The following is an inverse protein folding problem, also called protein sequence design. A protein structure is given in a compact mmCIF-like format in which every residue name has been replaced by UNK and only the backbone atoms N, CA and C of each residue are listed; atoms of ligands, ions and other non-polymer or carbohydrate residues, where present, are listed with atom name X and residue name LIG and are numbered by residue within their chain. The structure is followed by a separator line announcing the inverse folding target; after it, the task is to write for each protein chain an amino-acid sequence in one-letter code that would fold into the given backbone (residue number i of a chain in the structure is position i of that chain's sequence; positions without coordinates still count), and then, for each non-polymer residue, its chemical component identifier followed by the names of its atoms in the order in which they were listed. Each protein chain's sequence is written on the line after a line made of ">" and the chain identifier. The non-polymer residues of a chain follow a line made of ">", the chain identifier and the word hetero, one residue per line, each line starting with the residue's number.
data_IF_926401415217
#
_entry.id   IF_926401415217
#
_cell.length_a   1.000
_cell.length_b   1.000
_cell.length_c   1.000
_cell.angle_alpha   90.00
_cell.angle_beta   90.00
_cell.angle_gamma   90.00
#
_symmetry.space_group_name_H-M   'P 1'
#
loop_
_entity.id
_entity.type
_entity.pdbx_description
1 polymer ?
#
# COMPACT_ATOMS: atom_id res chain seq x y z
N UNK A 1 -21.87 29.03 2.35
CA UNK A 1 -22.21 28.40 2.77
C UNK A 1 -20.90 27.17 3.06
N UNK A 2 -20.31 26.95 3.73
CA UNK A 2 -18.77 26.91 3.47
C UNK A 2 -18.79 24.63 2.93
N UNK A 3 -18.11 24.59 2.11
CA UNK A 3 -18.71 23.33 1.66
C UNK A 3 -17.53 22.57 2.61
N UNK A 4 -17.87 21.20 3.56
CA UNK A 4 -17.33 21.14 4.33
C UNK A 4 -16.58 20.00 3.44
N UNK A 5 -15.34 20.34 2.62
CA UNK A 5 -14.39 19.48 1.95
C UNK A 5 -13.67 18.66 3.26
N UNK A 6 -13.95 18.52 3.98
CA UNK A 6 -13.90 16.82 4.75
C UNK A 6 -14.52 15.91 4.82
N UNK A 7 -14.38 15.07 2.89
CA UNK A 7 -14.13 13.32 3.36
C UNK A 7 -13.98 12.94 1.42
N UNK A 8 -13.29 12.59 1.32
CA UNK A 8 -13.03 11.89 -0.26
C UNK A 8 -12.92 12.69 -1.10
N UNK A 9 -11.46 13.21 -1.32
CA UNK A 9 -10.92 13.64 -2.80
C UNK A 9 -11.35 13.16 -4.03
N UNK A 10 -12.16 12.20 -3.86
CA UNK A 10 -12.03 10.99 -5.01
C UNK A 10 -11.27 9.99 -5.12
N UNK A 11 -10.41 9.79 -4.03
CA UNK A 11 -9.78 8.36 -4.32
C UNK A 11 -10.41 7.43 -4.11
N UNK A 12 -9.76 6.62 -4.58
CA UNK A 12 -11.05 5.06 -4.41
C UNK A 12 -9.23 3.58 -4.34
N UNK A 13 -8.24 4.19 -4.60
CA UNK A 13 -7.15 3.44 -4.63
C UNK A 13 -6.16 4.25 -3.82
N UNK A 14 -5.12 3.46 -3.48
CA UNK A 14 -3.85 3.53 -3.20
C UNK A 14 -2.53 2.74 -4.17
N UNK A 15 -2.25 3.41 -4.84
CA UNK A 15 -1.13 2.64 -5.88
C UNK A 15 0.49 2.70 -4.92
N UNK A 16 0.72 1.62 -4.52
CA UNK A 16 2.16 1.73 -4.13
C UNK A 16 3.06 0.74 -5.15
N UNK A 17 3.93 1.59 -5.43
CA UNK A 17 5.78 1.24 -5.60
C UNK A 17 6.54 1.88 -4.22
N UNK A 18 7.19 0.55 -3.93
CA UNK A 18 7.83 0.58 -2.72
C UNK A 18 9.04 0.15 -3.72
N UNK A 19 10.62 0.53 -3.02
CA UNK A 19 11.48 -0.62 -2.90
C UNK A 19 11.61 -0.82 -1.94
N UNK A 20 11.75 -2.45 -1.97
CA UNK A 20 11.97 -3.34 -0.26
C UNK A 20 13.58 -3.89 -0.04
N UNK A 21 13.94 -3.51 0.64
CA UNK A 21 15.25 -3.33 0.90
C UNK A 21 15.68 -5.25 1.92
N UNK A 22 14.51 -6.05 2.27
CA UNK A 22 14.67 -7.37 2.77
C UNK A 22 13.15 -8.32 2.34
N UNK A 23 13.45 -8.85 1.10
CA UNK A 23 12.08 -9.53 1.01
C UNK A 23 12.00 -11.00 2.04
N UNK A 24 13.30 -11.20 2.69
CA UNK A 24 13.10 -12.09 3.48
C UNK A 24 12.18 -12.15 4.84
N UNK A 25 12.09 -10.82 5.29
CA UNK A 25 11.03 -10.30 6.36
C UNK A 25 9.73 -10.85 5.99
N UNK A 26 9.41 -11.59 4.92
CA UNK A 26 7.77 -11.72 4.33
C UNK A 26 7.78 -13.16 4.52
N UNK A 27 6.67 -13.58 4.13
CA UNK A 27 6.16 -15.33 3.74
C UNK A 27 5.37 -14.99 3.00
N UNK A 28 4.95 -16.17 2.10
CA UNK A 28 3.94 -15.80 1.13
C UNK A 28 3.51 -17.76 1.31
N UNK A 29 1.82 -18.07 1.33
CA UNK A 29 1.45 -19.41 1.62
C UNK A 29 2.46 -20.05 2.74
N UNK A 30 2.90 -19.54 3.73
CA UNK A 30 3.61 -19.68 4.78
C UNK A 30 4.82 -20.24 4.78
N UNK A 31 5.78 -19.47 3.67
CA UNK A 31 6.84 -20.62 2.62
C UNK A 31 7.53 -18.55 3.07
N UNK A 32 8.48 -18.48 4.22
CA UNK A 32 9.55 -17.40 4.12
C UNK A 32 9.83 -16.98 2.48
N UNK A 33 9.67 -15.39 2.06
CA UNK A 33 10.49 -15.14 0.62
C UNK A 33 11.87 -15.07 0.96
N UNK A 34 12.83 -14.99 -0.45
CA UNK A 34 13.82 -14.80 -0.63
C UNK A 34 14.05 -13.32 -1.25
N UNK A 35 15.05 -12.29 -0.99
CA UNK A 35 16.10 -11.97 -1.45
C UNK A 35 16.25 -11.56 -3.33
N UNK A 36 16.65 -13.12 -3.54
CA UNK A 36 16.95 -13.11 -4.92
C UNK A 36 15.90 -13.61 -5.92
N UNK A 37 14.78 -13.91 -5.26
CA UNK A 37 13.40 -14.37 -6.05
C UNK A 37 12.30 -14.48 -5.55
N UNK A 38 11.82 -12.72 -4.91
CA UNK A 38 10.45 -13.16 -4.31
C UNK A 38 9.35 -13.58 -5.24
N UNK A 39 8.15 -14.44 -4.57
CA UNK A 39 7.38 -15.19 -5.02
C UNK A 39 6.08 -14.09 -5.25
N UNK A 40 5.77 -13.07 -3.87
CA UNK A 40 5.00 -12.26 -3.50
C UNK A 40 4.04 -11.58 -4.92
N UNK A 41 2.64 -11.85 -4.62
CA UNK A 41 1.93 -11.29 -5.80
C UNK A 41 2.48 -9.17 -5.78
N UNK A 42 2.83 -8.46 -7.08
CA UNK A 42 3.60 -7.33 -7.09
C UNK A 42 5.05 -6.75 -7.06
N UNK A 43 6.10 -8.58 -6.91
CA UNK A 43 7.20 -8.11 -6.55
C UNK A 43 7.84 -7.79 -8.48
N UNK A 44 8.50 -6.64 -8.64
CA UNK A 44 8.92 -6.44 -10.16
C UNK A 44 10.57 -5.89 -9.63
N UNK A 45 11.15 -6.41 -10.18
CA UNK A 45 12.60 -4.77 -10.29
C UNK A 45 13.15 -4.49 -8.66
N UNK A 46 12.89 -5.38 -7.58
CA UNK A 46 13.23 -4.92 -6.01
C UNK A 46 12.48 -4.08 -5.87
N UNK A 47 11.11 -3.71 -6.72
CA UNK A 47 9.93 -3.37 -5.56
C UNK A 47 8.48 -4.11 -5.58
N UNK A 48 7.95 -3.50 -4.33
CA UNK A 48 6.71 -4.23 -4.27
C UNK A 48 5.70 -2.98 -4.99
N UNK A 49 4.87 -3.23 -5.79
CA UNK A 49 3.85 -2.97 -6.99
C UNK A 49 2.79 -3.43 -6.85
N UNK A 50 1.75 -2.86 -5.94
CA UNK A 50 -0.11 -3.21 -5.99
C UNK A 50 -0.77 -1.83 -5.91
N UNK A 51 -2.13 -2.12 -6.12
CA UNK A 51 -3.12 -1.26 -6.12
C UNK A 51 -3.97 -1.65 -4.97
N UNK A 52 -4.72 -1.05 -3.72
CA UNK A 52 -5.20 -1.42 -2.86
C UNK A 52 -6.64 -0.94 -2.64
N UNK A 53 -7.70 -1.19 -3.26
CA UNK A 53 -9.15 -0.62 -2.89
C UNK A 53 -9.23 -0.21 -1.64
N UNK A 54 -9.26 1.19 -1.16
CA UNK A 54 -9.58 1.97 -0.10
C UNK A 54 -10.54 1.74 0.88
N UNK A 55 -12.27 1.39 -0.43
CA UNK A 55 -13.32 1.21 0.53
C UNK A 55 -12.91 -0.28 1.48
N UNK A 56 -12.26 -1.28 0.89
CA UNK A 56 -12.81 -2.48 0.76
C UNK A 56 -11.02 -2.99 1.80
N UNK A 57 -10.57 -2.36 1.73
CA UNK A 57 -9.01 -2.87 2.22
C UNK A 57 -8.55 -4.15 1.23
N UNK A 58 -8.57 -4.55 0.01
CA UNK A 58 -7.86 -5.17 -0.75
C UNK A 58 -7.16 -4.72 -1.64
N UNK A 59 -5.94 -5.80 -2.27
CA UNK A 59 -5.13 -5.59 -2.90
C UNK A 59 -5.74 -6.28 -4.49
N UNK A 60 -6.61 -5.04 -5.61
CA UNK A 60 -6.66 -5.44 -6.76
C UNK A 60 -5.17 -6.55 -7.51
N UNK A 61 -6.19 -6.98 -8.02
CA UNK A 61 -5.56 -8.17 -8.98
C UNK A 61 -5.21 -9.51 -7.87
N UNK A 62 -5.21 -9.41 -7.10
CA UNK A 62 -4.50 -10.51 -6.18
C UNK A 62 -5.01 -11.79 -6.37
N UNK A 63 -3.28 -12.82 -6.57
CA UNK A 63 -3.81 -13.98 -7.19
C UNK A 63 -4.85 -15.16 -5.87
N UNK A 64 -5.78 -15.40 -6.56
CA UNK A 64 -6.24 -16.29 -5.80
C UNK A 64 -5.91 -17.44 -5.02
N UNK A 65 -6.12 -17.38 -3.13
CA UNK A 65 -5.44 -18.42 -2.66
C UNK A 65 -3.86 -18.04 -2.29
N UNK A 66 -3.55 -17.30 -2.72
CA UNK A 66 -2.74 -16.91 -2.52
C UNK A 66 -2.41 -16.10 -1.21
N UNK A 67 -1.97 -16.42 -0.01
CA UNK A 67 -1.70 -15.53 1.77
C UNK A 67 0.16 -14.90 1.64
N UNK A 68 -0.10 -14.07 2.15
CA UNK A 68 0.91 -13.28 2.43
C UNK A 68 1.18 -12.47 4.11
N UNK A 69 2.29 -13.01 4.54
CA UNK A 69 2.58 -11.83 5.96
C UNK A 69 3.74 -11.06 5.49
N UNK A 70 3.55 -9.80 5.36
CA UNK A 70 4.69 -8.83 4.90
C UNK A 70 5.06 -7.49 5.93
N UNK A 71 6.31 -7.90 5.77
CA UNK A 71 7.06 -6.66 6.92
C UNK A 71 8.26 -6.33 6.17
N UNK A 72 7.73 -5.81 5.16
CA UNK A 72 9.00 -4.56 4.37
C UNK A 72 9.53 -3.87 4.60
N UNK A 73 11.02 -3.07 5.07
CA UNK A 73 11.55 -2.42 4.88
C UNK A 73 11.95 -1.35 3.58
N UNK A 74 11.38 -0.03 3.97
CA UNK A 74 11.51 0.44 2.86
C UNK A 74 12.48 1.78 3.59
N UNK A 75 13.51 2.57 2.67
CA UNK A 75 14.67 2.98 2.67
C UNK A 75 14.68 4.43 2.10
N UNK A 76 13.56 5.06 2.35
CA UNK A 76 13.95 6.77 1.70
C UNK A 76 12.94 6.35 -0.06
N UNK A 77 12.73 5.56 -0.37
CA UNK A 77 12.43 4.77 -1.73
C UNK A 77 10.99 4.48 -1.90
N UNK A 78 9.99 4.76 -1.06
CA UNK A 78 8.16 4.94 -1.42
C UNK A 78 7.89 5.63 -2.67
N UNK A 79 7.31 5.08 -3.51
CA UNK A 79 6.25 6.23 -4.53
C UNK A 79 4.71 5.70 -3.82
N UNK A 80 4.02 6.56 -3.54
CA UNK A 80 2.27 6.02 -3.23
C UNK A 80 1.93 7.23 -3.92
N UNK A 81 0.31 7.05 -4.33
CA UNK A 81 -0.02 7.65 -5.33
C UNK A 81 -1.77 7.19 -5.19
N UNK A 82 -2.41 8.49 -4.98
CA UNK A 82 -4.00 8.04 -4.80
C UNK A 82 -4.38 8.28 -5.92
N UNK A 83 -5.46 6.85 -6.38
CA UNK A 83 -6.21 7.25 -7.60
C UNK A 83 -7.62 7.26 -7.62
N UNK A 84 -8.14 8.44 -8.62
CA UNK A 84 -9.60 7.99 -8.88
C UNK A 84 -9.89 6.74 -9.04
N UNK A 85 -11.74 6.65 -9.39
CA UNK A 85 -12.24 5.18 -10.12
C UNK A 85 -11.56 4.79 -11.25
N UNK A 86 -11.07 5.75 -12.14
CA UNK A 86 -10.56 5.21 -13.35
C UNK A 86 -9.50 4.82 -13.30
N UNK A 87 -8.97 4.56 -12.41
CA UNK A 87 -7.11 4.51 -12.18
C UNK A 87 -6.11 5.78 -12.50
N UNK A 88 -7.34 6.78 -12.70
CA UNK A 88 -5.66 7.85 -12.91
C UNK A 88 -5.26 8.89 -11.58
N UNK A 89 -4.11 8.87 -11.36
CA UNK A 89 -3.49 9.40 -10.00
C UNK A 89 -3.46 10.88 -10.19
N UNK A 90 -4.22 11.19 -9.31
CA UNK A 90 -4.69 12.48 -8.28
C UNK A 90 -4.10 13.39 -7.62
N UNK A 91 -3.23 12.24 -6.61
CA UNK A 91 -2.12 12.84 -5.82
C UNK A 91 -1.44 11.98 -5.21
N UNK A 92 -0.28 12.86 -5.08
CA UNK A 92 1.15 12.17 -5.13
C UNK A 92 1.26 11.90 -3.33
N UNK A 93 1.95 11.24 -2.81
CA UNK A 93 2.92 11.34 -0.84
C UNK A 93 3.70 12.24 -1.16
N UNK A 94 3.58 13.00 -0.12
CA UNK A 94 4.65 13.77 -0.34
C UNK A 94 5.56 13.62 -0.04
N UNK A 95 5.88 12.40 1.30
CA UNK A 95 7.07 11.71 1.54
C UNK A 95 7.60 10.09 0.74
N UNK A 96 8.87 10.03 1.02
CA UNK A 96 9.26 8.85 0.55
C UNK A 96 9.34 7.59 1.97
N UNK A 97 8.86 7.86 3.09
CA UNK A 97 8.56 6.94 4.10
C UNK A 97 6.87 6.38 3.82
N UNK A 98 6.63 5.49 4.29
CA UNK A 98 5.74 4.27 4.49
C UNK A 98 4.62 5.71 5.07
N UNK A 99 3.34 5.37 4.28
CA UNK A 99 2.41 6.01 4.85
C UNK A 99 1.49 4.91 5.76
N UNK A 100 1.68 5.23 7.08
CA UNK A 100 1.45 4.46 8.17
C UNK A 100 -0.07 3.79 8.25
N UNK A 101 -0.97 4.95 8.40
CA UNK A 101 -2.45 4.41 8.02
C UNK A 101 -2.97 3.94 6.73
N UNK A 102 -1.93 3.25 5.78
CA UNK A 102 -2.19 3.42 4.37
C UNK A 102 -1.86 1.41 4.67
N UNK A 103 -0.31 1.55 4.85
CA UNK A 103 -0.04 0.11 4.29
C UNK A 103 0.91 -0.49 5.87
N UNK A 104 0.23 -0.04 7.43
CA UNK A 104 0.57 -0.57 8.62
C UNK A 104 -1.00 -1.10 8.92
N UNK A 105 -1.12 -2.20 9.04
CA UNK A 105 -2.84 -2.93 9.25
C UNK A 105 -2.33 -4.37 10.49
N UNK A 106 -2.52 -3.97 11.92
CA UNK A 106 -1.77 -4.88 12.65
C UNK A 106 -0.59 -4.33 13.52
N UNK A 107 0.27 -3.49 13.05
CA UNK A 107 1.05 -3.04 13.71
C UNK A 107 1.54 -1.42 13.09
N UNK A 108 2.58 -0.99 14.24
CA UNK A 108 3.17 0.20 13.88
C UNK A 108 4.61 0.31 12.92
N UNK A 109 4.38 0.85 11.78
CA UNK A 109 5.70 0.67 10.65
C UNK A 109 6.60 1.97 11.02
N UNK A 110 6.39 2.67 11.84
CA UNK A 110 7.32 3.59 12.58
C UNK A 110 7.80 4.83 10.87
N UNK A 111 6.92 4.46 9.89
CA UNK A 111 7.31 5.47 9.06
C UNK A 111 8.47 4.41 7.51
N UNK A 112 9.09 3.67 8.74
CA UNK A 112 10.26 2.56 7.57
C UNK A 112 9.57 1.05 6.85
N UNK A 113 8.17 0.96 7.67
CA UNK A 113 8.04 -0.22 7.06
C UNK A 113 6.43 -0.55 6.60
N UNK A 114 6.22 -1.02 5.90
CA UNK A 114 5.13 -1.66 5.24
C UNK A 114 4.61 -3.04 5.97
N UNK A 115 3.68 -3.40 6.82
CA UNK A 115 3.30 -4.59 7.56
C UNK A 115 1.84 -4.82 7.26
N UNK A 116 1.59 -6.16 6.84
CA UNK A 116 0.14 -6.12 6.20
C UNK A 116 0.40 -7.62 6.48
N UNK A 117 -0.94 -8.02 6.66
CA UNK A 117 -1.57 -9.78 6.65
C UNK A 117 -2.85 -9.78 5.62
N UNK A 118 -2.13 -10.66 4.17
CA UNK A 118 -3.44 -10.83 3.29
C UNK A 118 -3.69 -12.35 2.97
N UNK A 119 -5.18 -12.06 3.34
CA UNK A 119 -5.77 -13.03 2.75
C UNK A 119 -5.71 -13.65 1.33
N UNK A 120 -6.40 -15.58 1.23
CA UNK A 120 -6.55 -15.34 -0.13
C UNK A 120 -7.70 -14.71 -1.07
N UNK A 121 -8.36 -14.24 -0.71
CA UNK A 121 -9.07 -13.29 -1.52
C UNK A 121 -8.01 -11.72 -1.80
N UNK A 122 -7.17 -11.52 -0.89
CA UNK A 122 -6.55 -10.40 -1.08
C UNK A 122 -6.78 -9.01 -0.12
N UNK A 123 -7.31 -9.84 0.45
CA UNK A 123 -8.28 -8.70 1.70
C UNK A 123 -6.98 -8.63 3.24
N UNK A 124 -6.86 -7.47 3.45
CA UNK A 124 -5.69 -6.58 4.36
C UNK A 124 -6.72 -7.23 5.80
N UNK A 125 -5.79 -8.35 6.79
CA UNK A 125 -6.46 -8.08 7.86
C UNK A 125 -6.62 -7.03 8.99
N UNK A 126 -7.69 -6.95 9.71
CA UNK A 126 -7.13 -5.58 10.59
C UNK A 126 -7.20 -4.18 9.66
N UNK A 127 -7.87 -4.07 8.69
CA UNK A 127 -8.11 -2.87 7.78
C UNK A 127 -8.82 -1.81 8.48
N UNK A 128 -8.44 -0.88 8.48
CA UNK A 128 -9.39 0.50 9.44
C UNK A 128 -9.16 0.93 7.77
N UNK A 129 -9.93 1.65 7.34
CA UNK A 129 -10.27 2.78 5.73
C UNK A 129 -9.40 3.99 6.59
N UNK A 130 -8.42 4.61 5.94
CA UNK A 130 -7.50 5.64 6.47
C UNK A 130 -8.04 6.87 6.20
N UNK A 131 -8.02 7.76 6.79
CA UNK A 131 -8.59 9.50 6.75
C UNK A 131 -7.28 9.99 5.37
N UNK A 132 -7.79 10.67 4.66
CA UNK A 132 -6.45 11.66 3.57
C UNK A 132 -6.64 12.51 4.33
N UNK A 133 -5.43 12.96 4.85
CA UNK A 133 -4.91 14.50 5.46
C UNK A 133 -4.33 15.47 4.33
N UNK A 134 -5.05 16.42 3.12
CA UNK A 134 -4.54 16.86 2.48
C UNK A 134 -2.81 17.02 2.92
N UNK A 135 -2.54 17.99 3.69
CA UNK A 135 -1.13 18.35 4.10
C UNK A 135 -0.15 17.19 3.42
N UNK A 136 -0.35 15.79 3.66
CA UNK A 136 0.08 14.72 3.13
C UNK A 136 0.96 14.41 1.51
N UNK A 137 -0.51 14.72 0.72
CA UNK A 137 -0.88 14.78 0.20
C UNK A 137 -0.70 15.65 -1.26
N UNK A 138 0.05 15.71 -2.35
CA UNK A 138 0.13 16.69 -3.00
C UNK A 138 -0.97 16.52 -4.53
N UNK A 139 -1.88 17.01 -4.78
CA UNK A 139 -2.61 16.73 -6.49
C UNK A 139 -1.94 17.10 -6.85
N UNK A 140 -2.20 15.97 -8.47
CA UNK A 140 -1.98 16.55 -9.76
C UNK A 140 -2.87 17.75 -10.25
N UNK A 141 -1.63 18.58 -10.66
CA UNK A 141 -2.76 19.83 -11.58
C UNK A 141 -2.98 19.31 -12.85
N UNK A 142 -4.38 19.53 -12.90
CA UNK A 142 -4.79 19.30 -14.46
C UNK A 142 -4.16 20.29 -15.11
#
# INVERSE_FOLDING_TARGET
>A
MTEDMGQNAGATHIEVDAGVRYWEDASVNGVDETDENPTIFGADNDRWRVKINLAEGRIEGWPKDMTANVHYKVCDDGEYWLLDKNGERIAKYRDYYVPGDFLCHGDNGYGDYIILKIDGAGKIADYQQPGIDPAEWERVSA
#
